data_IF_150899409509
#
_entry.id   IF_150899409509
#
_cell.length_a   1.000
_cell.length_b   1.000
_cell.length_c   1.000
_cell.angle_alpha   90.00
_cell.angle_beta   90.00
_cell.angle_gamma   90.00
#
_symmetry.space_group_name_H-M   'P 1'
#
loop_
_entity.id
_entity.type
_entity.pdbx_description
1 polymer ?
#
# COMPACT_ATOMS: atom_id res chain seq x y z
N UNK A 1 0.61 -11.15 7.66
CA UNK A 1 0.61 -10.65 6.29
C UNK A 1 1.29 -8.91 5.98
N UNK A 2 1.94 -8.77 5.10
CA UNK A 2 2.34 -7.87 4.43
C UNK A 2 2.24 -7.45 3.22
N UNK A 3 2.00 -5.68 3.12
CA UNK A 3 1.68 -5.72 1.66
C UNK A 3 2.66 -4.25 1.62
N UNK A 4 3.04 -4.36 0.30
CA UNK A 4 3.91 -3.18 -0.67
C UNK A 4 3.01 -2.67 -1.50
N UNK A 5 2.56 -1.38 -1.35
CA UNK A 5 1.91 -0.75 -2.52
C UNK A 5 3.05 0.75 -2.69
N UNK A 6 2.84 0.86 -4.12
CA UNK A 6 3.33 2.21 -4.42
C UNK A 6 2.46 2.98 -4.86
N UNK A 7 2.68 4.24 -4.86
CA UNK A 7 1.83 5.47 -5.07
C UNK A 7 2.27 6.65 -5.92
N UNK A 8 1.66 6.98 -6.48
CA UNK A 8 1.80 7.89 -8.00
C UNK A 8 2.30 9.50 -7.16
N UNK A 9 3.91 9.44 -6.75
CA UNK A 9 3.97 10.73 -6.42
C UNK A 9 2.95 12.09 -7.01
N UNK A 10 2.58 12.04 -8.31
CA UNK A 10 2.53 13.11 -9.03
C UNK A 10 0.86 13.88 -8.47
N UNK A 11 0.49 12.73 -7.52
CA UNK A 11 -1.55 13.42 -6.89
C UNK A 11 -0.48 14.51 -5.60
N UNK A 12 0.36 14.56 -5.13
CA UNK A 12 0.77 15.43 -4.39
C UNK A 12 1.41 14.97 -2.83
N UNK A 13 1.28 15.55 -1.84
CA UNK A 13 1.66 15.07 -0.30
C UNK A 13 0.57 14.53 0.04
N UNK A 14 -0.43 15.45 0.03
CA UNK A 14 -1.99 15.64 0.96
C UNK A 14 -2.60 14.15 0.35
N UNK A 15 -2.27 13.90 -0.96
CA UNK A 15 -3.09 12.85 -1.57
C UNK A 15 -2.00 11.60 -0.92
N UNK A 16 -1.09 11.61 -0.84
CA UNK A 16 -0.34 10.18 -0.58
C UNK A 16 -0.71 10.34 0.70
N UNK A 17 -0.78 11.23 1.70
CA UNK A 17 -0.84 10.91 2.99
C UNK A 17 -2.30 10.69 3.49
N UNK A 18 -3.43 10.85 2.76
CA UNK A 18 -4.59 10.59 2.94
C UNK A 18 -5.15 8.99 2.38
N UNK A 19 -4.39 8.32 1.24
CA UNK A 19 -4.12 7.28 0.79
C UNK A 19 -3.43 6.30 1.87
N UNK A 20 -2.32 6.67 2.82
CA UNK A 20 -1.41 5.82 3.47
C UNK A 20 -2.33 5.97 5.07
N UNK A 21 -3.19 7.08 5.15
CA UNK A 21 -4.13 7.06 6.32
C UNK A 21 -5.26 6.06 6.00
N UNK A 22 -5.97 5.77 4.61
CA UNK A 22 -6.73 5.03 4.70
C UNK A 22 -6.66 4.15 4.96
N UNK A 23 -5.87 3.83 4.19
CA UNK A 23 -4.96 1.62 4.48
C UNK A 23 -5.30 0.79 6.07
N UNK A 24 -4.00 2.27 6.48
CA UNK A 24 -3.98 2.02 7.91
C UNK A 24 -5.07 1.73 8.68
N UNK A 25 -6.44 3.07 8.64
CA UNK A 25 -7.34 2.47 8.96
C UNK A 25 -8.15 1.82 8.99
N UNK A 26 -7.75 1.02 7.45
CA UNK A 26 -8.78 0.10 7.14
C UNK A 26 -8.64 -1.48 7.18
N UNK A 27 -7.02 -1.13 8.00
CA UNK A 27 -5.99 -2.08 8.42
C UNK A 27 -6.39 -2.31 9.54
N UNK A 28 -6.79 -1.58 10.49
CA UNK A 28 -6.51 -1.29 11.55
C UNK A 28 -8.36 -1.83 12.25
N UNK A 29 -9.07 -1.69 11.48
CA UNK A 29 -10.82 -2.24 11.52
C UNK A 29 -10.44 -3.65 11.40
N UNK A 30 -9.79 -4.45 10.45
CA UNK A 30 -10.14 -5.60 9.90
C UNK A 30 -8.74 -6.41 10.65
N UNK A 31 -7.56 -5.97 11.49
CA UNK A 31 -6.59 -6.59 11.62
C UNK A 31 -6.46 -5.81 12.87
N UNK A 32 -4.91 -6.91 13.20
CA UNK A 32 -3.91 -5.60 14.34
C UNK A 32 -2.63 -5.90 14.42
N UNK A 33 -2.07 -5.43 15.19
CA UNK A 33 -0.82 -5.13 15.21
C UNK A 33 -0.34 -5.12 14.07
N UNK A 34 -0.73 -3.44 13.59
CA UNK A 34 -0.71 -2.73 12.15
C UNK A 34 0.81 -1.85 12.69
N UNK A 35 1.81 -2.28 11.02
CA UNK A 35 2.91 -1.34 11.49
C UNK A 35 2.94 -0.42 10.08
N UNK A 36 2.85 0.57 10.02
CA UNK A 36 3.17 1.18 8.71
C UNK A 36 4.80 1.63 8.38
N UNK A 37 5.35 1.35 7.52
CA UNK A 37 6.50 1.97 6.95
C UNK A 37 6.62 2.94 5.97
N UNK A 38 6.45 4.19 5.87
CA UNK A 38 6.54 5.16 4.54
C UNK A 38 8.63 4.64 4.36
N UNK A 39 8.83 3.99 3.10
CA UNK A 39 9.66 4.33 2.30
C UNK A 39 10.18 5.67 1.82
N UNK A 40 9.18 6.30 1.72
CA UNK A 40 9.32 7.32 0.53
C UNK A 40 9.51 7.28 -0.79
N UNK A 41 9.91 8.20 -1.17
CA UNK A 41 9.75 8.21 -3.05
C UNK A 41 10.85 7.65 -3.36
N UNK A 42 10.68 6.99 -3.86
CA UNK A 42 12.00 5.89 -4.88
C UNK A 42 11.97 6.03 -6.45
N UNK A 43 13.18 5.81 -6.96
CA UNK A 43 13.08 5.55 -8.73
C UNK A 43 12.92 4.44 -8.52
N UNK A 44 12.16 3.98 -9.72
CA UNK A 44 11.70 2.66 -10.49
C UNK A 44 12.73 1.83 -10.83
N UNK A 45 13.13 0.43 -11.08
CA UNK A 45 13.43 -0.11 -11.62
C UNK A 45 13.36 -0.02 -12.52
N UNK A 46 12.14 0.18 -13.25
CA UNK A 46 11.56 0.27 -14.64
C UNK A 46 10.73 1.00 -15.15
N UNK A 47 10.05 2.04 -15.65
CA UNK A 47 9.01 3.01 -15.61
C UNK A 47 7.56 1.69 -15.66
N UNK A 48 6.87 2.38 -15.36
CA UNK A 48 5.43 2.37 -15.30
C UNK A 48 4.32 3.14 -15.57
N UNK A 49 4.11 2.73 -16.49
CA UNK A 49 3.10 3.67 -17.24
C UNK A 49 3.58 5.23 -17.66
N UNK A 50 4.56 5.32 -18.19
CA UNK A 50 6.25 6.39 -18.21
C UNK A 50 6.47 7.21 -17.02
N UNK A 51 6.23 6.18 -15.97
CA UNK A 51 6.55 6.88 -14.52
C UNK A 51 7.78 6.55 -13.98
N UNK A 52 8.53 6.97 -13.74
CA UNK A 52 10.29 6.37 -12.80
C UNK A 52 10.63 6.59 -11.82
N UNK A 53 9.17 7.28 -10.65
CA UNK A 53 9.25 7.18 -9.64
C UNK A 53 8.09 6.75 -8.98
N UNK A 54 8.26 6.39 -7.46
CA UNK A 54 6.65 6.03 -6.97
C UNK A 54 7.24 6.14 -5.68
N UNK A 55 6.09 6.30 -5.00
CA UNK A 55 6.04 6.73 -3.42
C UNK A 55 5.34 4.81 -2.62
N UNK A 56 6.72 4.53 -2.49
CA UNK A 56 6.55 3.20 -1.39
C UNK A 56 6.10 3.33 -0.05
N UNK A 57 5.40 2.35 0.30
CA UNK A 57 4.77 1.89 1.57
C UNK A 57 4.44 0.59 1.67
N UNK A 58 5.24 0.52 3.23
CA UNK A 58 5.03 -1.15 3.82
C UNK A 58 4.39 -1.21 4.43
N UNK A 59 3.27 -1.73 4.62
CA UNK A 59 2.46 -1.73 5.71
C UNK A 59 2.16 -3.43 6.38
N UNK A 60 2.37 -3.83 7.77
CA UNK A 60 2.34 -4.96 7.79
C UNK A 60 0.87 -5.13 9.05
N UNK A 61 0.04 -6.13 8.71
CA UNK A 61 -0.97 -6.53 9.72
C UNK A 61 -0.70 -7.64 10.40
N UNK A 62 -2.09 -8.47 11.07
CA UNK A 62 -2.40 -9.50 11.40
C UNK A 62 -3.33 -9.83 10.95
N UNK A 63 -4.55 -10.29 10.46
CA UNK A 63 -5.95 -10.34 10.17
C UNK A 63 -6.16 -11.89 9.59
N UNK A 64 -7.40 -12.18 9.48
CA UNK A 64 -7.81 -13.51 9.00
C UNK A 64 -7.80 -13.54 7.86
N UNK A 65 -7.63 -14.74 6.83
CA UNK A 65 -7.17 -14.85 5.56
C UNK A 65 -8.18 -14.33 4.25
N UNK A 66 -9.45 -13.82 4.66
CA UNK A 66 -10.41 -12.95 4.15
C UNK A 66 -9.82 -11.36 3.93
N UNK A 67 -9.50 -10.48 5.03
CA UNK A 67 -8.79 -9.09 4.87
C UNK A 67 -8.27 -8.97 3.68
N UNK A 68 -6.95 -9.72 3.51
CA UNK A 68 -6.26 -9.39 2.57
C UNK A 68 -6.51 -9.82 1.22
N UNK A 69 -7.79 -10.51 0.90
CA UNK A 69 -8.18 -10.64 -0.69
C UNK A 69 -9.02 -9.18 -0.56
N UNK A 70 -9.87 -8.61 0.14
CA UNK A 70 -10.53 -7.56 0.49
C UNK A 70 -9.19 -6.34 0.40
N UNK A 71 -8.36 -6.48 0.60
CA UNK A 71 -7.83 -5.48 0.70
C UNK A 71 -6.82 -4.95 -0.96
N UNK A 72 -6.53 -6.41 -1.26
CA UNK A 72 -6.24 -6.48 -2.80
C UNK A 72 -6.98 -5.83 -3.78
N UNK A 73 -8.38 -5.90 -3.35
CA UNK A 73 -9.28 -5.86 -4.51
C UNK A 73 -9.45 -4.08 -4.41
N UNK A 74 -9.36 -3.79 -2.96
CA UNK A 74 -9.61 -2.16 -2.88
C UNK A 74 -8.78 -1.75 -3.55
N UNK A 75 -7.37 -2.21 -3.27
CA UNK A 75 -5.72 -1.60 -3.61
C UNK A 75 -5.93 -1.54 -5.27
N UNK A 76 -6.32 -2.00 -5.80
CA UNK A 76 -6.71 -2.63 -7.52
C UNK A 76 -7.28 -1.66 -8.14
N UNK A 77 -8.82 -1.18 -7.09
CA UNK A 77 -9.73 0.13 -7.83
C UNK A 77 -9.16 1.23 -7.25
N UNK A 78 -8.21 1.44 -6.43
CA UNK A 78 -8.09 2.98 -5.91
C UNK A 78 -6.88 3.31 -6.60
N UNK A 79 -7.54 4.89 -7.03
CA UNK A 79 -6.65 5.30 -7.93
C UNK A 79 -5.85 6.02 -7.44
N UNK A 80 -4.48 6.26 -8.23
CA UNK A 80 -3.34 6.76 -7.47
C UNK A 80 -2.10 5.57 -6.88
N UNK A 81 -2.61 4.15 -6.58
CA UNK A 81 -1.75 3.08 -6.21
C UNK A 81 -1.23 2.67 -8.02
N UNK A 82 -0.32 2.50 -7.54
CA UNK A 82 0.84 2.04 -9.27
C UNK A 82 0.64 0.93 -9.27
N UNK A 83 1.11 0.23 -8.14
CA UNK A 83 1.30 -1.02 -7.95
C UNK A 83 1.32 -1.26 -6.32
N UNK A 84 0.84 -2.64 -6.39
CA UNK A 84 0.35 -3.60 -5.15
C UNK A 84 0.69 -5.35 -4.76
N UNK A 85 1.65 -5.50 -3.59
CA UNK A 85 1.41 -6.96 -3.51
C UNK A 85 1.62 -7.12 -1.97
N UNK A 86 0.72 -8.54 -2.08
CA UNK A 86 0.64 -8.79 -0.46
C UNK A 86 1.35 -10.46 -0.55
N UNK A 87 2.22 -10.16 0.94
CA UNK A 87 3.06 -11.35 1.01
C UNK A 87 2.88 -11.63 2.81
N UNK A 88 2.19 -13.35 2.19
CA UNK A 88 1.81 -13.73 3.25
C UNK A 88 3.17 -14.19 4.08
N UNK A 89 3.18 -13.67 5.50
CA UNK A 89 4.41 -13.93 6.56
C UNK A 89 3.86 -14.59 7.63
N UNK A 90 4.26 -15.99 7.58
CA UNK A 90 3.63 -16.46 9.03
C UNK A 90 4.26 -17.78 8.59
N UNK A 91 4.12 -18.54 9.49
CA UNK A 91 4.61 -19.58 9.95
C UNK A 91 4.55 -20.64 9.26
#
# INVERSE_FOLDING_TARGET
YEVVYIIDPAQGEEAIAATVAKFQTLAEQNGSDVVVDEWGKRRLAYAIDYKTEGYYVLMSFTSGPEFPKELDRILGITEGIMRSMIVCKGE
#
